data_IF_207297342037
#
_entry.id   IF_207297342037
#
_cell.length_a   1.000
_cell.length_b   1.000
_cell.length_c   1.000
_cell.angle_alpha   90.00
_cell.angle_beta   90.00
_cell.angle_gamma   90.00
#
_symmetry.space_group_name_H-M   'P 1'
#
loop_
_entity.id
_entity.type
_entity.pdbx_description
1 polymer ?
#
# COMPACT_ATOMS: atom_id res chain seq x y z
N UNK A 1 24.12 -1.53 -14.87
CA UNK A 1 23.76 -0.73 -13.83
C UNK A 1 22.77 -1.25 -12.92
N UNK A 2 22.42 -0.83 -12.11
CA UNK A 2 22.23 -2.03 -10.87
C UNK A 2 20.24 -1.97 -11.16
N UNK A 3 19.63 -2.88 -10.89
CA UNK A 3 17.95 -2.73 -11.23
C UNK A 3 17.64 -2.06 -10.47
N UNK A 4 16.48 -1.03 -11.25
CA UNK A 4 15.42 -0.18 -9.73
C UNK A 4 14.77 -1.06 -8.69
N UNK A 5 14.58 0.03 -8.17
CA UNK A 5 13.51 -0.89 -6.93
C UNK A 5 12.04 -0.14 -6.94
N UNK A 6 10.79 -0.99 -6.66
CA UNK A 6 9.96 -0.27 -6.82
C UNK A 6 9.50 -0.71 -5.54
N UNK A 7 9.17 0.01 -4.33
CA UNK A 7 8.85 -0.40 -3.11
C UNK A 7 7.08 -0.17 -2.88
N UNK A 8 5.86 -0.98 -2.73
CA UNK A 8 4.15 -0.62 -2.76
C UNK A 8 4.20 -0.89 -1.52
N UNK A 9 3.45 -0.14 -1.01
CA UNK A 9 2.75 0.01 0.59
C UNK A 9 1.56 -0.22 0.22
N UNK A 10 0.58 -1.91 0.56
CA UNK A 10 -0.91 -2.07 -0.12
C UNK A 10 -1.38 -1.82 1.56
N UNK A 11 -2.68 -2.05 2.13
CA UNK A 11 -3.75 -2.27 2.74
C UNK A 11 -4.73 -1.07 2.95
N UNK A 12 -5.13 -1.66 3.49
CA UNK A 12 -6.81 -0.90 3.85
C UNK A 12 -6.83 0.61 4.45
N UNK A 13 -7.30 1.17 4.24
CA UNK A 13 -8.02 2.71 5.38
C UNK A 13 -7.43 2.67 7.20
N UNK A 14 -6.62 3.18 7.45
CA UNK A 14 -6.18 3.03 8.69
C UNK A 14 -5.52 1.71 9.53
N UNK A 15 -4.93 0.99 8.01
CA UNK A 15 -3.77 0.02 8.62
C UNK A 15 -2.37 0.26 8.66
N UNK A 16 -2.37 1.94 8.74
CA UNK A 16 -1.14 2.32 9.15
C UNK A 16 0.31 2.49 8.35
N UNK A 17 -0.09 2.31 7.06
CA UNK A 17 0.84 2.07 5.59
C UNK A 17 1.57 3.29 5.59
N UNK A 18 1.33 4.72 5.82
CA UNK A 18 2.39 5.79 6.25
C UNK A 18 2.74 5.76 7.20
N UNK A 19 3.36 4.82 7.80
CA UNK A 19 3.45 4.90 9.61
C UNK A 19 4.69 3.80 9.15
N UNK A 20 4.05 2.65 8.10
CA UNK A 20 4.71 1.57 8.15
C UNK A 20 6.00 2.97 6.72
N UNK A 21 5.76 3.04 5.99
CA UNK A 21 6.58 4.27 5.26
C UNK A 21 7.50 4.89 6.18
N UNK A 22 7.11 5.57 6.71
CA UNK A 22 7.74 6.60 7.87
C UNK A 22 8.95 6.21 8.54
N UNK A 23 8.39 5.05 9.69
CA UNK A 23 9.01 4.48 10.79
C UNK A 23 9.95 3.19 10.09
N UNK A 24 9.32 2.49 9.19
CA UNK A 24 10.32 1.33 8.76
C UNK A 24 10.96 1.24 7.29
N UNK A 25 10.50 2.31 6.41
CA UNK A 25 10.90 2.04 4.96
C UNK A 25 11.95 3.31 4.58
N UNK A 26 11.33 4.42 4.89
CA UNK A 26 12.13 5.67 4.77
C UNK A 26 13.54 5.58 5.76
N UNK A 27 13.60 5.76 6.66
CA UNK A 27 15.26 5.00 7.75
C UNK A 27 15.96 4.45 7.00
N UNK A 28 15.52 3.47 6.00
CA UNK A 28 16.41 2.94 5.34
C UNK A 28 16.49 3.28 3.56
N UNK A 29 15.83 3.77 3.43
CA UNK A 29 15.61 4.16 1.89
C UNK A 29 15.49 5.98 1.59
N UNK A 30 16.08 6.22 0.98
CA UNK A 30 16.12 8.00 0.83
C UNK A 30 15.65 7.91 -0.91
N UNK A 31 14.20 7.49 -0.78
CA UNK A 31 13.25 6.98 -2.51
C UNK A 31 12.53 8.14 -2.66
N UNK A 32 12.46 8.79 -3.85
CA UNK A 32 10.92 9.74 -4.11
C UNK A 32 9.62 8.56 -3.57
N UNK A 33 8.67 9.05 -2.61
CA UNK A 33 7.71 8.71 -2.53
C UNK A 33 6.31 9.06 -3.31
N UNK A 34 5.58 8.25 -3.80
CA UNK A 34 4.56 8.68 -4.45
C UNK A 34 3.08 8.45 -3.64
N UNK A 35 2.86 9.39 -3.10
CA UNK A 35 1.49 9.57 -2.82
C UNK A 35 0.12 10.06 -2.82
N UNK A 36 -0.68 9.83 -3.71
CA UNK A 36 -2.27 11.02 -3.97
C UNK A 36 -2.33 11.90 -2.95
N UNK A 37 -2.28 11.09 -1.68
CA UNK A 37 -3.24 12.07 -0.07
C UNK A 37 -1.80 13.43 -0.71
N UNK A 38 -0.58 13.03 -0.07
CA UNK A 38 0.67 13.84 0.15
C UNK A 38 0.24 14.88 -1.30
N UNK A 39 0.11 14.56 -2.47
CA UNK A 39 -0.35 15.56 -3.47
C UNK A 39 -1.49 16.28 -3.46
N UNK A 40 -2.56 15.73 -3.00
CA UNK A 40 -3.99 16.45 -2.81
C UNK A 40 -3.55 17.62 -1.59
N UNK A 41 -2.58 17.09 -0.94
CA UNK A 41 -2.66 17.90 0.74
C UNK A 41 -1.69 19.21 -0.07
N UNK A 42 -0.63 18.76 -0.55
CA UNK A 42 0.50 19.72 -1.50
C UNK A 42 -0.60 20.98 -2.28
N UNK A 43 -0.97 20.79 -3.60
CA UNK A 43 -1.91 21.34 -4.28
C UNK A 43 -2.85 21.94 -4.19
N UNK A 44 -4.25 21.31 -2.74
CA UNK A 44 -4.98 21.62 -2.30
C UNK A 44 -5.44 21.76 -0.87
N UNK A 45 -4.35 22.53 -0.35
CA UNK A 45 -4.15 22.38 0.76
C UNK A 45 -5.23 22.74 2.06
N UNK A 46 -6.26 23.82 1.40
CA UNK A 46 -7.79 24.13 2.14
C UNK A 46 -8.52 22.72 2.23
N UNK A 47 -8.27 22.34 1.16
CA UNK A 47 -9.97 20.98 0.57
C UNK A 47 -8.73 20.04 0.02
N UNK A 48 -8.30 19.09 0.38
CA UNK A 48 -7.47 18.44 -0.20
C UNK A 48 -8.41 16.71 -0.73
N UNK A 49 -9.80 16.77 -0.46
CA UNK A 49 -10.95 15.87 -0.62
C UNK A 49 -11.48 16.62 -2.60
N UNK A 50 -11.44 17.70 -2.50
CA UNK A 50 -12.11 17.99 -3.84
C UNK A 50 -10.83 17.73 -4.98
N UNK A 51 -9.54 17.45 -4.60
CA UNK A 51 -8.52 17.30 -5.49
C UNK A 51 -8.46 15.42 -5.53
N UNK A 52 -8.70 14.99 -4.90
CA UNK A 52 -8.24 13.39 -4.44
C UNK A 52 -8.56 12.79 -6.04
N UNK A 53 -9.28 13.45 -7.11
CA UNK A 53 -9.05 12.35 -8.62
C UNK A 53 -7.89 13.12 -9.29
N UNK A 54 -8.12 13.77 -9.71
CA UNK A 54 -6.79 14.48 -10.10
C UNK A 54 -5.82 14.19 -9.26
N UNK A 55 -5.23 14.06 -7.91
CA UNK A 55 -4.33 14.16 -7.57
C UNK A 55 -3.87 12.24 -7.84
N UNK A 56 -5.15 11.92 -7.61
CA UNK A 56 -5.03 10.20 -7.86
C UNK A 56 -3.86 10.09 -9.46
N UNK A 57 -4.56 10.89 -10.57
CA UNK A 57 -3.51 11.24 -11.86
C UNK A 57 -2.77 11.66 -12.03
N UNK A 58 -2.28 12.67 -11.16
CA UNK A 58 -0.85 13.18 -11.25
C UNK A 58 0.11 11.83 -10.69
N UNK A 59 -0.54 11.31 -9.41
CA UNK A 59 0.03 9.97 -8.93
C UNK A 59 0.94 9.04 -9.76
N UNK A 60 -0.45 9.10 -10.40
CA UNK A 60 -0.24 7.55 -11.65
C UNK A 60 0.98 8.02 -12.72
N UNK A 61 0.83 9.28 -13.07
CA UNK A 61 2.16 10.33 -14.25
C UNK A 61 3.56 10.30 -13.88
N UNK A 62 3.70 10.75 -12.46
CA UNK A 62 4.67 10.49 -11.71
C UNK A 62 5.37 9.25 -11.75
N UNK A 63 4.38 8.16 -11.10
CA UNK A 63 5.14 6.88 -11.03
C UNK A 63 5.46 6.30 -13.01
N UNK A 64 4.50 6.73 -13.21
CA UNK A 64 5.08 6.50 -15.30
C UNK A 64 6.53 7.15 -15.32
N UNK A 65 6.87 8.21 -15.29
CA UNK A 65 7.62 9.22 -15.42
C UNK A 65 9.17 8.26 -14.64
N UNK A 66 8.74 8.05 -13.34
CA UNK A 66 10.37 7.30 -12.58
C UNK A 66 10.34 5.47 -13.69
N UNK A 67 8.77 5.07 -13.71
CA UNK A 67 9.32 3.88 -14.53
C UNK A 67 10.34 3.88 -15.94
N UNK A 68 10.27 4.84 -16.66
CA UNK A 68 10.40 5.26 -17.69
C UNK A 68 11.81 5.84 -17.48
N UNK A 69 12.17 6.62 -16.69
CA UNK A 69 13.35 7.01 -16.34
C UNK A 69 14.41 5.89 -15.51
N UNK A 70 13.88 4.39 -15.36
CA UNK A 70 14.29 3.98 -14.21
C UNK A 70 14.79 4.15 -13.38
N UNK A 71 14.00 5.24 -12.59
CA UNK A 71 14.34 5.68 -10.84
C UNK A 71 13.49 4.95 -10.06
N UNK A 72 14.74 4.53 -8.92
CA UNK A 72 13.78 3.23 -8.16
C UNK A 72 12.77 4.66 -6.99
N UNK A 73 11.76 4.06 -6.82
CA UNK A 73 10.68 4.91 -5.75
C UNK A 73 9.79 3.85 -5.35
N UNK A 74 9.16 4.91 -4.14
CA UNK A 74 7.80 3.64 -2.96
C UNK A 74 6.62 4.60 -3.42
N UNK A 75 5.91 3.70 -3.57
CA UNK A 75 4.22 4.20 -3.50
C UNK A 75 3.40 3.43 -2.37
N UNK A 76 2.79 4.28 -1.78
CA UNK A 76 1.29 4.09 -1.14
C UNK A 76 0.05 3.75 -1.55
N UNK A 77 -0.45 2.91 -1.82
CA UNK A 77 -2.03 2.54 -2.27
C UNK A 77 -2.35 1.99 -1.37
N UNK A 78 -3.91 1.80 -1.68
CA UNK A 78 -5.33 0.89 -0.48
C UNK A 78 -5.28 -0.12 -1.77
N UNK A 79 -4.69 -0.40 -2.63
CA UNK A 79 -4.39 -1.58 -3.84
C UNK A 79 -6.03 -2.34 -3.82
N UNK A 80 -6.96 -1.54 -4.01
CA UNK A 80 -8.49 -2.05 -4.27
C UNK A 80 -9.17 -1.55 -5.60
N UNK A 81 -8.22 -1.48 -6.76
CA UNK A 81 -8.38 -1.48 -8.40
C UNK A 81 -6.94 -1.58 -9.06
N UNK A 82 -7.97 -2.65 -9.83
CA UNK A 82 -6.43 -3.58 -11.48
C UNK A 82 -5.36 -2.85 -11.33
N UNK A 83 -5.66 -1.69 -11.28
CA UNK A 83 -4.74 -0.47 -12.33
C UNK A 83 -3.03 -0.65 -10.95
N UNK A 84 -3.44 -1.24 -10.01
CA UNK A 84 -2.59 -1.67 -8.86
C UNK A 84 -1.44 -2.73 -9.40
N UNK A 85 -2.49 -3.65 -9.96
CA UNK A 85 -1.49 -4.69 -10.35
C UNK A 85 -1.08 -4.43 -11.52
N UNK A 86 -1.50 -3.85 -12.24
CA UNK A 86 -1.03 -3.14 -14.11
C UNK A 86 0.42 -2.12 -13.60
N UNK A 87 0.20 -1.41 -12.46
CA UNK A 87 1.54 -1.12 -12.19
C UNK A 87 2.74 -1.91 -11.81
N UNK A 88 2.46 -3.35 -11.04
CA UNK A 88 3.45 -3.91 -10.68
C UNK A 88 4.19 -5.10 -11.93
N UNK A 89 3.26 -5.33 -12.68
CA UNK A 89 3.36 -5.73 -14.01
C UNK A 89 4.33 -5.15 -14.96
N UNK A 90 3.82 -3.35 -14.69
CA UNK A 90 4.69 -2.98 -15.78
C UNK A 90 6.45 -2.27 -15.54
N UNK A 91 6.19 -1.92 -14.36
CA UNK A 91 7.14 -2.36 -13.59
C UNK A 91 8.57 -3.36 -13.69
N UNK A 92 8.17 -4.21 -13.42
CA UNK A 92 8.80 -5.64 -13.67
C UNK A 92 9.32 -5.97 -14.78
N UNK A 93 8.30 -5.47 -16.14
CA UNK A 93 8.38 -5.51 -17.31
C UNK A 93 9.72 -4.51 -17.71
N UNK A 94 9.46 -3.83 -16.78
CA UNK A 94 10.81 -2.42 -17.21
C UNK A 94 12.00 -3.10 -16.29
N UNK A 95 11.82 -3.96 -15.72
CA UNK A 95 13.47 -4.71 -15.03
C UNK A 95 13.38 -4.27 -13.95
N UNK A 96 12.24 -3.84 -13.18
CA UNK A 96 12.53 -3.28 -11.47
C UNK A 96 12.50 -4.26 -10.74
N UNK A 97 13.04 -4.44 -9.69
CA UNK A 97 13.18 -5.09 -8.47
C UNK A 97 11.23 -4.50 -7.56
N UNK A 98 10.58 -5.64 -7.67
CA UNK A 98 9.78 -5.45 -6.82
C UNK A 98 9.08 -5.70 -5.71
N UNK A 99 9.27 -5.02 -4.23
CA UNK A 99 9.23 -5.34 -3.01
C UNK A 99 7.25 -4.92 -2.57
N UNK A 100 6.90 -5.94 -2.23
CA UNK A 100 5.54 -5.51 -1.73
C UNK A 100 4.81 -6.12 -0.76
N UNK A 101 4.67 -4.65 0.10
CA UNK A 101 4.40 -4.44 1.73
C UNK A 101 3.11 -4.04 1.93
N UNK A 102 2.19 -5.56 2.67
CA UNK A 102 0.78 -6.01 3.06
C UNK A 102 1.07 -5.31 4.46
N UNK A 103 0.07 -4.26 4.62
CA UNK A 103 -0.32 -3.87 6.37
C UNK A 103 -1.74 -4.66 6.30
N UNK A 104 -1.66 -5.34 7.14
CA UNK A 104 -3.16 -6.32 7.41
C UNK A 104 -3.88 -5.63 8.67
N UNK A 105 -5.00 -5.22 8.63
CA UNK A 105 -6.14 -5.25 9.87
C UNK A 105 -6.77 -5.95 9.64
N UNK A 106 -8.22 -5.65 10.76
CA UNK A 106 -9.42 -6.04 10.93
C UNK A 106 -10.17 -5.01 10.21
N UNK A 107 -11.39 -5.41 9.55
CA UNK A 107 -12.14 -4.25 8.84
C UNK A 107 -12.62 -3.28 9.67
N UNK A 108 -13.57 -4.25 11.19
CA UNK A 108 -14.03 -3.00 12.34
C UNK A 108 -12.68 -2.21 12.93
N UNK A 109 -11.42 -2.66 12.92
CA UNK A 109 -10.48 -1.80 13.24
C UNK A 109 -9.66 -0.82 12.10
N UNK A 110 -10.07 -1.00 10.84
CA UNK A 110 -10.10 -0.23 9.87
C UNK A 110 -11.24 1.21 10.39
N UNK A 111 -12.25 0.66 9.71
CA UNK A 111 -13.89 1.81 10.60
C UNK A 111 -13.35 2.39 11.47
N UNK A 112 -12.83 2.12 12.71
CA UNK A 112 -12.57 2.60 13.84
C UNK A 112 -11.48 3.77 13.83
N UNK A 113 -10.32 3.16 13.63
CA UNK A 113 -9.35 3.94 12.90
C UNK A 113 -9.33 5.49 12.27
N UNK A 114 -10.36 5.18 11.13
CA UNK A 114 -10.51 5.82 9.76
C UNK A 114 -11.45 7.35 10.76
N UNK A 115 -12.28 6.53 11.67
CA UNK A 115 -13.04 7.62 12.30
C UNK A 115 -12.42 8.45 13.57
N UNK A 116 -11.27 7.75 14.38
CA UNK A 116 -10.81 8.24 15.36
C UNK A 116 -9.71 9.82 14.29
N UNK A 117 -9.28 9.24 13.57
CA UNK A 117 -8.39 10.18 12.46
C UNK A 117 -9.31 11.58 11.70
N UNK A 118 -10.33 11.14 11.62
CA UNK A 118 -11.36 12.29 11.29
C UNK A 118 -11.78 13.19 12.00
N UNK A 119 -12.00 12.54 13.38
CA UNK A 119 -11.94 13.47 14.70
C UNK A 119 -10.94 14.56 15.11
N UNK A 120 -9.79 13.94 14.60
CA UNK A 120 -8.29 14.40 14.47
C UNK A 120 -8.03 15.55 13.44
N UNK A 121 -8.86 15.85 12.67
CA UNK A 121 -8.70 16.73 11.18
C UNK A 121 -8.11 15.98 10.06
N UNK A 122 -8.22 14.54 10.40
CA UNK A 122 -7.77 14.07 9.09
C UNK A 122 -8.65 13.92 8.37
N UNK A 123 -8.09 13.11 6.46
CA UNK A 123 -9.67 13.09 5.99
C UNK A 123 -10.51 11.83 6.11
N UNK A 124 -12.13 12.19 5.57
CA UNK A 124 -13.23 11.02 5.78
C UNK A 124 -13.02 10.77 4.60
N UNK A 125 -13.09 9.77 4.51
CA UNK A 125 -13.55 8.06 3.79
C UNK A 125 -15.34 7.76 3.94
N UNK A 126 -16.16 7.92 2.85
CA UNK A 126 -17.31 6.97 3.60
C UNK A 126 -17.04 5.61 3.88
N UNK A 127 -18.02 5.16 5.25
CA UNK A 127 -17.72 3.83 5.96
C UNK A 127 -17.99 2.46 4.46
N UNK A 128 -19.15 3.09 3.54
CA UNK A 128 -19.37 1.92 2.64
C UNK A 128 -18.30 1.63 1.70
N UNK A 129 -17.63 3.04 1.47
CA UNK A 129 -16.22 3.46 0.37
C UNK A 129 -14.99 2.86 1.19
N UNK A 130 -15.03 2.46 2.55
CA UNK A 130 -14.09 1.84 3.26
C UNK A 130 -14.59 0.04 2.93
N UNK A 131 -15.72 -0.45 3.00
CA UNK A 131 -16.15 -1.57 2.81
C UNK A 131 -15.79 -2.11 1.50
N UNK A 132 -16.56 -1.47 0.82
CA UNK A 132 -15.98 -2.18 -0.70
C UNK A 132 -14.51 -1.97 -1.20
N UNK A 133 -13.88 -1.29 -0.42
CA UNK A 133 -12.31 -1.02 -1.10
C UNK A 133 -11.49 -2.14 -0.56
N UNK A 134 -12.14 -2.24 0.86
CA UNK A 134 -11.41 -3.89 1.67
C UNK A 134 -11.83 -5.10 1.24
N UNK A 135 -12.76 -5.18 0.63
CA UNK A 135 -13.40 -6.22 -0.16
C UNK A 135 -12.93 -6.83 -1.56
N UNK A 136 -12.37 -5.72 -2.44
CA UNK A 136 -11.44 -6.09 -3.31
C UNK A 136 -10.23 -5.84 -3.28
N UNK A 137 -9.81 -5.69 -2.20
CA UNK A 137 -8.27 -5.49 -1.89
C UNK A 137 -7.68 -6.96 -1.94
N UNK A 138 -8.41 -8.18 -1.39
CA UNK A 138 -7.64 -8.88 -0.73
C UNK A 138 -6.78 -10.08 -2.53
N UNK A 139 -8.02 -10.15 -3.12
CA UNK A 139 -8.18 -11.15 -4.26
C UNK A 139 -7.28 -10.21 -5.16
N UNK A 140 -6.93 -8.88 -5.01
CA UNK A 140 -6.04 -8.18 -5.91
C UNK A 140 -4.39 -8.10 -5.46
N UNK A 141 -4.58 -7.93 -3.74
CA UNK A 141 -3.25 -8.39 -3.32
C UNK A 141 -2.33 -10.17 -3.53
N UNK A 142 -3.63 -10.99 -3.56
CA UNK A 142 -2.80 -11.94 -3.82
C UNK A 142 -2.05 -12.24 -5.59
N UNK A 143 -3.28 -11.20 -5.95
CA UNK A 143 -2.62 -11.48 -7.60
C UNK A 143 -0.68 -9.96 -7.68
N UNK A 144 -0.88 -9.38 -7.06
CA UNK A 144 0.08 -8.61 -6.32
C UNK A 144 1.34 -9.41 -5.70
N UNK A 145 0.99 -10.36 -4.87
CA UNK A 145 2.13 -10.99 -4.49
C UNK A 145 2.79 -12.26 -5.40
N UNK A 146 1.83 -12.73 -6.18
CA UNK A 146 2.54 -13.62 -7.26
C UNK A 146 3.16 -13.00 -8.91
N UNK A 147 3.33 -11.70 -8.63
CA UNK A 147 3.61 -10.98 -9.52
C UNK A 147 4.97 -10.17 -9.05
N UNK A 148 5.21 -9.41 -7.64
CA UNK A 148 6.75 -9.28 -7.17
C UNK A 148 7.74 -10.15 -7.06
N UNK A 149 8.56 -9.83 -6.61
CA UNK A 149 10.14 -10.19 -6.98
C UNK A 149 9.92 -10.82 -5.04
N UNK A 150 9.28 -9.92 -4.32
CA UNK A 150 9.26 -10.23 -2.98
C UNK A 150 7.83 -9.53 -2.26
N UNK A 151 7.15 -9.92 -1.24
CA UNK A 151 6.05 -9.59 -0.97
C UNK A 151 6.11 -10.14 0.94
N UNK A 152 5.73 -9.09 1.21
CA UNK A 152 5.84 -9.53 3.03
C UNK A 152 4.50 -8.88 3.68
N UNK A 153 3.97 -9.77 4.29
CA UNK A 153 2.62 -9.10 5.19
C UNK A 153 2.91 -9.03 6.55
N UNK A 154 2.02 -7.69 7.47
CA UNK A 154 2.02 -7.44 8.56
C UNK A 154 1.24 -6.74 9.12
N UNK A 155 0.90 -7.86 10.63
CA UNK A 155 -0.75 -7.56 11.14
C UNK A 155 -0.04 -6.34 11.69
N UNK A 156 -1.23 -5.71 11.43
CA UNK A 156 -0.68 -4.18 12.44
C UNK A 156 -2.41 -3.83 13.43
N UNK A 157 -2.75 -5.03 13.58
CA UNK A 157 -3.88 -5.34 14.71
C UNK A 157 -3.69 -4.57 16.19
N UNK A 158 -2.32 -4.68 16.88
CA UNK A 158 -2.34 -4.05 18.17
C UNK A 158 -0.88 -3.33 18.33
N UNK A 159 -1.39 -2.95 18.87
CA UNK A 159 -0.19 -1.24 19.34
C UNK A 159 0.79 -2.34 20.32
N UNK A 160 0.72 -3.46 20.96
CA UNK A 160 1.97 -3.80 21.66
C UNK A 160 2.93 -4.94 20.89
N UNK A 161 2.36 -5.11 19.40
CA UNK A 161 3.13 -5.73 18.51
C UNK A 161 3.10 -4.67 16.62
N UNK A 162 3.72 -3.77 16.84
CA UNK A 162 3.35 -2.90 15.56
C UNK A 162 4.23 -3.73 14.72
N UNK A 163 3.60 -3.76 13.16
CA UNK A 163 4.26 -4.71 11.99
C UNK A 163 4.55 -5.89 12.34
N UNK A 164 3.81 -6.52 13.13
CA UNK A 164 4.05 -8.51 13.45
C UNK A 164 4.59 -8.91 11.88
N UNK A 165 5.49 -9.11 11.60
CA UNK A 165 5.55 -9.90 9.70
C UNK A 165 4.98 -11.27 10.28
N UNK A 166 3.89 -11.43 9.53
CA UNK A 166 3.19 -12.92 9.57
C UNK A 166 2.93 -13.80 8.26
N UNK A 167 3.55 -13.32 7.05
CA UNK A 167 4.08 -14.50 6.21
C UNK A 167 5.22 -13.47 5.19
N UNK A 168 5.76 -14.33 4.50
CA UNK A 168 6.86 -13.97 3.68
C UNK A 168 7.06 -14.63 2.04
N UNK A 169 6.82 -14.09 1.20
CA UNK A 169 7.23 -14.37 -0.09
C UNK A 169 8.34 -14.02 -1.24
N UNK A 170 8.61 -14.76 -1.81
CA UNK A 170 9.62 -14.61 -2.99
C UNK A 170 9.40 -15.28 -4.16
N UNK A 171 8.78 -14.66 -5.35
CA UNK A 171 8.44 -14.99 -6.92
C UNK A 171 7.30 -15.39 -6.72
N UNK A 172 6.65 -15.34 -5.67
CA UNK A 172 5.20 -15.98 -5.54
C UNK A 172 4.54 -16.93 -4.82
N UNK A 173 5.97 -17.54 -3.77
CA UNK A 173 6.04 -18.66 -2.80
C UNK A 173 6.75 -18.02 -2.12
N UNK A 174 5.61 -18.73 -0.57
CA UNK A 174 5.46 -18.96 0.50
C UNK A 174 6.99 -19.06 0.72
N UNK A 175 7.46 -18.01 1.81
CA UNK A 175 9.14 -18.54 2.34
C UNK A 175 7.95 -19.12 4.07
N UNK A 176 9.03 -20.40 4.22
CA UNK A 176 8.75 -20.86 5.41
C UNK A 176 7.37 -20.89 6.23
N UNK A 177 6.88 -20.74 7.08
CA UNK A 177 4.96 -20.95 7.87
C UNK A 177 4.72 -19.43 7.60
N UNK A 178 3.46 -19.57 7.52
CA UNK A 178 2.29 -18.38 7.74
C UNK A 178 2.13 -18.25 9.26
N UNK A 179 1.69 -17.14 9.80
CA UNK A 179 1.18 -17.14 11.26
C UNK A 179 0.43 -16.06 11.07
N UNK A 180 -1.22 -16.47 10.34
CA UNK A 180 -1.75 -15.99 10.05
C UNK A 180 -2.84 -15.79 11.39
N UNK A 181 -3.38 -14.65 11.81
CA UNK A 181 -4.43 -13.99 12.69
C UNK A 181 -5.74 -15.07 11.99
N UNK A 182 -6.62 -15.30 13.15
CA UNK A 182 -7.74 -15.78 13.39
C UNK A 182 -8.44 -15.26 12.16
N UNK A 183 -8.43 -14.17 12.23
CA UNK A 183 -9.53 -13.33 11.44
C UNK A 183 -8.60 -12.58 9.42
N UNK A 184 -7.96 -13.50 9.51
CA UNK A 184 -7.12 -13.08 8.15
C UNK A 184 -7.87 -13.31 6.93
N UNK A 185 -8.04 -12.40 6.11
CA UNK A 185 -9.39 -12.53 4.52
C UNK A 185 -8.78 -14.14 3.90
N UNK A 186 -10.06 -14.78 3.97
CA UNK A 186 -9.79 -15.89 3.34
C UNK A 186 -8.48 -15.85 2.01
N UNK A 187 -9.06 -14.81 1.19
CA UNK A 187 -7.78 -14.85 -0.07
C UNK A 187 -6.34 -14.78 0.71
N UNK A 188 -6.35 -14.56 1.21
CA UNK A 188 -4.84 -14.93 2.03
C UNK A 188 -4.53 -16.20 2.78
N UNK A 189 -5.03 -16.86 3.28
CA UNK A 189 -5.06 -18.13 3.31
C UNK A 189 -4.60 -19.42 2.64
#
# INVERSE_FOLDING_TARGET
>A
MADPFLHVVAGPNGSGKSSFYRDVLLPSMNLPFVNPDEIARARWPNDPARGAQEASRLAAAARDGLIARRESFVTETVFSHSSKVDLIRTARAAGYLVTLHVVLVPLELTERRVTLRVAQGGHSVPPEKIRERYARLWALVVQGIGLANEAYVYDNSTAARPFDRVASYQDGQLLGEARWPSWTPIELR
#
